data_IF_566273496741
#
_entry.id   IF_566273496741
#
_cell.length_a   1.000
_cell.length_b   1.000
_cell.length_c   1.000
_cell.angle_alpha   90.00
_cell.angle_beta   90.00
_cell.angle_gamma   90.00
#
_symmetry.space_group_name_H-M   'P 1'
#
loop_
_entity.id
_entity.type
_entity.pdbx_description
1 polymer ?
#
# COMPACT_ATOMS: atom_id res chain seq x y z
N UNK A 1 13.03 -10.92 16.52
CA UNK A 1 11.93 -10.80 16.74
C UNK A 1 12.04 -8.82 17.36
N UNK A 2 12.61 -8.13 16.65
CA UNK A 2 12.44 -6.54 17.35
C UNK A 2 11.53 -6.36 18.18
N UNK A 3 11.27 -6.13 19.30
CA UNK A 3 10.20 -5.76 19.85
C UNK A 3 10.45 -4.33 19.32
N UNK A 4 8.67 -4.04 18.75
CA UNK A 4 9.14 -2.40 18.82
C UNK A 4 8.42 -1.52 20.00
N UNK A 5 9.34 -0.89 20.31
CA UNK A 5 9.16 0.09 21.30
C UNK A 5 8.21 0.85 21.78
N UNK A 6 7.31 -0.10 23.31
CA UNK A 6 6.03 0.02 23.65
C UNK A 6 5.46 1.74 23.73
N UNK A 7 6.66 2.50 23.61
CA UNK A 7 6.42 3.94 23.41
C UNK A 7 6.04 4.19 21.57
N UNK A 8 4.94 3.92 21.30
CA UNK A 8 3.93 4.58 20.47
C UNK A 8 4.59 5.62 19.91
N UNK A 9 5.41 5.68 18.76
CA UNK A 9 6.33 6.93 18.64
C UNK A 9 4.70 7.60 17.88
N UNK A 10 5.37 9.54 17.61
CA UNK A 10 4.14 10.61 17.46
C UNK A 10 3.45 10.33 16.13
N UNK A 11 3.77 9.26 15.42
CA UNK A 11 3.38 8.55 14.43
C UNK A 11 1.93 7.79 14.11
N UNK A 12 2.45 6.82 15.50
CA UNK A 12 1.55 5.78 15.72
C UNK A 12 0.17 6.75 16.45
N UNK A 13 0.80 7.14 17.24
CA UNK A 13 -0.45 8.09 17.69
C UNK A 13 -1.23 9.03 16.87
N UNK A 14 -0.93 9.26 15.95
CA UNK A 14 -1.40 10.04 14.61
C UNK A 14 -2.00 8.93 13.88
N UNK A 15 -1.99 8.10 13.59
CA UNK A 15 -2.73 7.34 13.35
C UNK A 15 -3.56 6.23 14.32
N UNK A 16 -3.45 6.33 15.16
CA UNK A 16 -4.42 6.28 16.36
C UNK A 16 -5.61 6.60 16.56
N UNK A 17 -5.12 8.48 16.63
CA UNK A 17 -6.56 9.70 16.09
C UNK A 17 -7.42 9.51 15.19
N UNK A 18 -6.27 9.22 14.19
CA UNK A 18 -7.74 9.03 13.01
C UNK A 18 -8.75 8.04 13.12
N UNK A 19 -8.57 6.92 13.82
CA UNK A 19 -9.32 6.30 14.21
C UNK A 19 -9.88 6.08 14.96
N UNK A 20 -9.73 6.82 16.52
CA UNK A 20 -10.12 6.99 17.86
C UNK A 20 -11.39 6.70 17.87
N UNK A 21 -12.23 7.31 17.30
CA UNK A 21 -13.88 7.39 17.36
C UNK A 21 -14.25 6.21 16.45
N UNK A 22 -13.56 5.03 15.88
CA UNK A 22 -13.90 3.73 15.48
C UNK A 22 -15.46 3.04 16.34
N UNK A 23 -16.56 2.57 15.89
CA UNK A 23 -17.69 1.97 16.48
C UNK A 23 -17.56 0.71 16.13
N UNK A 24 -16.50 0.37 15.63
CA UNK A 24 -15.99 -1.31 15.59
C UNK A 24 -17.61 -1.93 14.90
N UNK A 25 -18.08 -1.01 13.69
CA UNK A 25 -19.23 -1.95 13.17
C UNK A 25 -18.81 -2.73 11.81
N UNK A 26 -17.79 -2.43 11.05
CA UNK A 26 -17.00 -3.76 10.13
C UNK A 26 -17.24 -2.96 9.30
N UNK A 27 -18.20 -2.41 8.59
CA UNK A 27 -18.83 -1.44 7.29
C UNK A 27 -17.29 -1.22 6.67
N UNK A 28 -16.52 -0.67 7.02
CA UNK A 28 -15.20 -0.90 6.24
C UNK A 28 -14.28 -2.34 5.69
N UNK A 29 -14.95 -2.96 6.38
CA UNK A 29 -14.02 -4.73 6.00
C UNK A 29 -15.38 -5.16 5.13
N UNK A 30 -16.34 -4.58 4.92
CA UNK A 30 -17.62 -5.50 4.54
C UNK A 30 -17.63 -4.58 3.19
N UNK A 31 -16.78 -3.68 3.09
CA UNK A 31 -16.59 -2.72 1.67
C UNK A 31 -15.54 -2.93 1.18
N UNK A 32 -14.90 -3.65 1.54
CA UNK A 32 -13.23 -3.99 0.89
C UNK A 32 -13.34 -4.56 -0.23
N UNK A 33 -12.66 -4.81 -1.49
CA UNK A 33 -12.61 -5.72 -2.23
C UNK A 33 -11.90 -6.47 -1.91
N UNK A 34 -10.67 -6.22 -1.26
CA UNK A 34 -9.43 -7.06 -0.81
C UNK A 34 -9.54 -7.72 0.39
N UNK A 35 -10.48 -7.63 1.02
CA UNK A 35 -10.88 -8.24 2.73
C UNK A 35 -10.61 -9.65 2.32
N UNK A 36 -10.86 -10.31 1.53
CA UNK A 36 -11.06 -11.67 1.54
C UNK A 36 -9.07 -12.48 1.21
N UNK A 37 -8.20 -11.23 0.90
CA UNK A 37 -6.93 -11.21 0.97
C UNK A 37 -6.07 -11.57 1.96
N UNK A 38 -7.02 -10.22 2.91
CA UNK A 38 -6.27 -9.65 4.08
C UNK A 38 -6.11 -10.29 5.25
N UNK A 39 -4.76 -10.92 5.57
CA UNK A 39 -4.84 -11.46 6.72
C UNK A 39 -5.46 -11.17 8.19
N UNK A 40 -5.58 -9.45 8.49
CA UNK A 40 -6.28 -9.03 9.25
C UNK A 40 -7.41 -8.21 8.88
N UNK A 41 -8.64 -8.00 9.07
CA UNK A 41 -9.63 -7.69 8.21
C UNK A 41 -9.35 -5.97 8.72
N UNK A 42 -9.90 -5.15 7.87
CA UNK A 42 -9.70 -3.83 7.88
C UNK A 42 -10.29 -3.48 9.47
N UNK A 43 -11.65 -4.27 10.02
CA UNK A 43 -11.91 -3.65 11.01
C UNK A 43 -10.98 -4.14 12.31
N UNK A 44 -10.35 -5.45 12.20
CA UNK A 44 -9.45 -6.07 13.58
C UNK A 44 -7.92 -5.01 13.54
N UNK A 45 -7.79 -4.59 12.34
CA UNK A 45 -6.76 -3.67 12.03
C UNK A 45 -6.66 -2.36 12.94
N UNK A 46 -8.00 -1.77 12.72
CA UNK A 46 -8.34 -0.24 13.96
C UNK A 46 -8.46 -1.32 15.49
N UNK A 47 -8.91 -2.29 15.35
CA UNK A 47 -8.74 -2.46 16.65
C UNK A 47 -7.82 -2.77 17.74
N UNK A 48 -7.05 -3.58 16.76
CA UNK A 48 -5.58 -3.87 17.04
C UNK A 48 -4.91 -3.06 17.63
N UNK A 49 -5.02 -1.39 16.65
CA UNK A 49 -4.54 -0.19 16.48
C UNK A 49 -5.35 0.69 17.88
N UNK A 50 -6.27 0.41 18.23
CA UNK A 50 -6.69 0.75 19.54
C UNK A 50 -6.93 0.23 21.22
N UNK A 51 -6.48 -0.85 20.64
CA UNK A 51 -5.79 -1.88 22.09
C UNK A 51 -4.88 -1.50 22.54
N UNK A 52 -3.64 -1.41 21.83
CA UNK A 52 -2.46 -1.52 22.30
C UNK A 52 -1.65 -2.56 21.85
N UNK A 53 -2.19 -3.07 20.58
CA UNK A 53 -1.35 -4.45 19.71
C UNK A 53 -1.14 -3.61 18.42
N UNK A 54 -0.05 -2.99 18.46
CA UNK A 54 0.39 -1.80 17.26
C UNK A 54 1.39 -3.09 16.60
N UNK A 55 1.94 -3.80 17.33
CA UNK A 55 3.29 -5.17 17.00
C UNK A 55 2.21 -5.89 15.51
N UNK A 56 0.79 -6.47 16.02
CA UNK A 56 0.52 -7.34 15.49
C UNK A 56 -0.40 -6.52 14.19
N UNK A 57 -0.63 -5.38 14.77
CA UNK A 57 -1.24 -4.46 13.25
C UNK A 57 -0.60 -4.66 12.26
N UNK A 58 1.07 -3.94 12.83
CA UNK A 58 1.91 -3.49 11.75
C UNK A 58 2.83 -4.56 11.07
N UNK A 59 2.82 -6.14 11.91
CA UNK A 59 3.36 -7.62 11.61
C UNK A 59 2.78 -7.74 10.10
N UNK A 60 0.98 -7.05 10.24
CA UNK A 60 0.15 -7.35 8.91
C UNK A 60 0.75 -7.56 7.93
N UNK A 61 -0.17 -8.05 7.02
CA UNK A 61 0.29 -7.86 5.53
C UNK A 61 -1.10 -7.32 4.81
N UNK A 62 -1.89 -6.57 5.36
CA UNK A 62 -3.14 -6.15 5.26
C UNK A 62 -3.38 -4.76 4.56
N UNK A 63 -2.54 -3.71 5.70
CA UNK A 63 -2.22 -2.05 4.62
C UNK A 63 -1.72 -2.09 3.20
N UNK A 64 -0.78 -3.36 3.11
CA UNK A 64 -0.33 -3.56 1.90
C UNK A 64 -0.97 -3.80 0.50
N UNK A 65 -1.67 -4.47 1.09
CA UNK A 65 -3.07 -5.14 0.05
C UNK A 65 -4.47 -3.90 -0.31
N UNK A 66 -3.92 -2.59 0.65
CA UNK A 66 -5.27 -1.71 0.18
C UNK A 66 -4.42 -1.23 -1.43
N UNK A 67 -5.68 -1.11 -1.94
CA UNK A 67 -5.74 -0.72 -3.10
C UNK A 67 -6.35 1.30 -3.23
N UNK A 68 -6.08 1.89 -2.42
CA UNK A 68 -6.34 3.46 -1.77
C UNK A 68 -7.66 3.65 -2.77
N UNK A 69 -8.90 2.87 -2.38
CA UNK A 69 -10.29 2.98 -3.81
C UNK A 69 -11.33 3.49 -2.69
N UNK A 70 -11.04 3.90 -1.57
CA UNK A 70 -11.44 5.26 -0.89
C UNK A 70 -13.07 4.28 -0.41
N UNK A 71 -13.45 3.57 -0.57
CA UNK A 71 -14.76 2.45 -0.17
C UNK A 71 -15.09 2.24 1.21
N UNK A 72 -14.22 1.74 1.93
CA UNK A 72 -14.20 1.84 2.97
C UNK A 72 -13.97 3.86 4.28
N UNK A 73 -13.60 4.57 3.58
CA UNK A 73 -13.66 5.85 4.12
C UNK A 73 -14.95 6.55 3.90
N UNK A 74 -15.62 6.52 2.65
CA UNK A 74 -16.99 6.92 2.01
C UNK A 74 -17.98 6.24 2.89
N UNK A 75 -17.97 5.03 2.96
CA UNK A 75 -18.93 4.31 4.22
C UNK A 75 -19.09 4.02 5.38
N UNK A 76 -18.20 5.08 5.76
CA UNK A 76 -17.51 5.23 7.67
C UNK A 76 -18.81 5.72 7.77
N UNK A 77 -19.63 5.26 8.78
CA UNK A 77 -20.58 6.38 9.69
C UNK A 77 -20.33 7.28 10.33
N UNK A 78 -18.84 7.05 10.76
CA UNK A 78 -18.38 8.20 11.65
C UNK A 78 -17.73 9.51 10.95
N UNK A 79 -17.46 8.83 9.44
CA UNK A 79 -16.35 9.92 8.58
C UNK A 79 -14.97 9.97 8.83
N UNK A 80 -14.62 8.82 9.29
CA UNK A 80 -12.88 8.03 9.55
C UNK A 80 -12.08 8.24 8.34
N UNK A 81 -10.68 9.23 8.33
CA UNK A 81 -10.02 9.06 7.06
C UNK A 81 -9.16 8.02 7.36
N UNK A 82 -10.31 6.63 6.63
CA UNK A 82 -9.79 4.99 6.69
C UNK A 82 -8.57 4.48 5.97
N UNK A 83 -9.21 5.41 4.58
CA UNK A 83 -8.02 5.07 3.69
C UNK A 83 -6.26 5.59 4.02
N UNK A 84 -6.52 7.17 4.27
CA UNK A 84 -5.62 8.06 5.11
C UNK A 84 -4.77 7.08 6.06
N UNK A 85 -5.07 6.58 6.93
CA UNK A 85 -5.03 5.54 8.14
C UNK A 85 -4.20 4.28 7.34
N UNK A 86 -4.68 3.96 6.65
CA UNK A 86 -4.11 2.80 6.09
C UNK A 86 -2.81 3.32 5.03
N UNK A 87 -2.58 4.50 4.68
CA UNK A 87 -1.54 5.06 3.99
C UNK A 87 -0.20 5.43 4.96
N UNK A 88 -0.71 6.02 6.28
CA UNK A 88 -0.06 6.02 7.12
C UNK A 88 0.49 4.59 7.81
N UNK A 89 -0.23 3.77 7.57
CA UNK A 89 0.63 2.30 8.09
C UNK A 89 1.42 2.12 7.37
N UNK A 90 1.21 1.98 5.82
CA UNK A 90 2.42 1.44 4.95
C UNK A 90 3.91 2.53 5.25
N UNK A 91 3.33 3.76 5.45
CA UNK A 91 4.75 4.41 5.48
C UNK A 91 5.12 3.90 6.98
N UNK A 92 4.70 4.06 8.05
CA UNK A 92 5.07 3.94 9.00
C UNK A 92 6.10 2.60 9.02
N UNK A 93 5.52 1.20 8.80
CA UNK A 93 6.19 -0.25 8.27
C UNK A 93 7.00 0.38 7.86
N UNK A 94 7.18 0.84 6.55
CA UNK A 94 8.27 0.97 5.77
C UNK A 94 9.99 1.75 6.69
N UNK A 95 9.78 2.59 7.39
CA UNK A 95 10.47 3.33 8.72
C UNK A 95 11.29 2.71 9.39
N UNK A 96 9.75 1.41 10.13
CA UNK A 96 10.23 0.49 11.47
C UNK A 96 11.07 -0.82 10.88
N UNK A 97 10.41 -1.40 10.27
CA UNK A 97 11.14 -2.67 9.68
C UNK A 97 11.67 -2.54 8.03
N UNK A 98 12.33 -2.45 7.74
CA UNK A 98 12.61 -2.22 5.70
C UNK A 98 12.72 -3.49 5.72
N UNK A 99 12.97 -4.49 6.42
CA UNK A 99 13.24 -5.57 6.03
C UNK A 99 11.67 -6.83 5.85
N UNK A 100 11.18 -6.67 6.62
CA UNK A 100 9.85 -6.85 6.72
C UNK A 100 8.47 -6.17 5.92
N UNK A 101 9.04 -5.29 5.10
CA UNK A 101 8.30 -4.10 4.62
C UNK A 101 8.81 -4.33 3.28
N UNK A 102 9.99 -4.87 3.03
CA UNK A 102 10.69 -5.27 1.63
C UNK A 102 9.73 -4.99 0.33
N UNK A 103 9.10 -6.52 0.44
CA UNK A 103 7.93 -6.58 -0.47
C UNK A 103 7.23 -6.07 -0.61
N UNK A 104 6.47 -5.46 0.34
CA UNK A 104 5.30 -4.34 0.24
C UNK A 104 5.69 -3.01 -0.47
N UNK A 105 6.46 -2.37 0.13
CA UNK A 105 7.66 -1.26 -0.23
C UNK A 105 7.88 -0.74 -1.37
N UNK A 106 8.67 -2.37 -2.12
CA UNK A 106 9.51 -2.26 -3.48
C UNK A 106 7.93 -2.00 -4.46
N UNK A 107 7.34 -2.62 -4.45
CA UNK A 107 5.98 -2.60 -4.99
C UNK A 107 5.71 -1.49 -5.41
N UNK A 108 5.45 -0.51 -4.20
CA UNK A 108 4.80 0.49 -4.44
C UNK A 108 5.38 1.57 -4.87
N UNK A 109 6.93 1.70 -4.54
CA UNK A 109 7.82 2.01 -5.40
C UNK A 109 8.10 1.95 -6.63
N UNK A 110 8.18 0.86 -6.60
CA UNK A 110 8.22 0.32 -8.35
C UNK A 110 6.87 1.08 -9.32
N UNK A 111 5.49 0.93 -8.78
CA UNK A 111 5.00 1.53 -9.00
C UNK A 111 4.64 2.90 -9.35
N UNK A 112 4.95 3.32 -8.14
CA UNK A 112 4.67 4.72 -8.23
C UNK A 112 5.68 5.33 -9.46
N UNK A 113 7.25 5.03 -9.60
CA UNK A 113 8.01 4.91 -10.48
C UNK A 113 7.31 4.72 -12.11
N UNK A 114 6.82 3.76 -12.48
CA UNK A 114 6.55 3.35 -13.05
C UNK A 114 5.39 4.18 -13.66
N UNK A 115 4.26 4.72 -12.82
CA UNK A 115 3.31 5.74 -13.44
C UNK A 115 3.59 7.18 -13.50
N UNK A 116 4.74 7.75 -12.90
CA UNK A 116 6.10 9.09 -13.20
C UNK A 116 6.28 8.90 -14.10
N UNK A 117 6.93 7.66 -14.65
CA UNK A 117 7.35 7.94 -16.32
C UNK A 117 6.71 7.89 -17.25
N UNK A 118 5.50 7.11 -17.33
CA UNK A 118 4.46 6.65 -18.02
C UNK A 118 3.26 7.51 -18.38
N UNK A 119 2.84 8.14 -17.18
CA UNK A 119 1.46 8.46 -17.10
C UNK A 119 0.25 8.11 -16.61
N UNK A 120 0.85 6.48 -17.01
CA UNK A 120 -0.31 5.61 -16.63
C UNK A 120 0.75 4.09 -15.85
N UNK A 121 -0.45 3.04 -15.50
CA UNK A 121 0.46 1.64 -15.19
C UNK A 121 0.90 0.92 -16.69
N UNK A 122 2.08 0.76 -16.80
CA UNK A 122 2.64 0.03 -17.66
C UNK A 122 2.84 -1.17 -17.41
N UNK A 123 2.69 -2.40 -17.34
CA UNK A 123 2.28 -3.39 -16.66
C UNK A 123 3.49 -4.25 -16.90
N UNK A 124 4.76 -4.33 -18.34
CA UNK A 124 5.24 -4.98 -18.85
C UNK A 124 6.73 -4.57 -17.97
N UNK A 125 6.82 -2.93 -17.78
CA UNK A 125 7.36 -2.31 -17.29
C UNK A 125 7.96 -2.21 -15.76
N UNK A 126 6.67 -2.11 -14.75
CA UNK A 126 5.90 -2.50 -13.39
C UNK A 126 6.93 -4.24 -12.89
N UNK A 127 5.90 -4.88 -13.78
CA UNK A 127 6.76 -6.33 -13.23
C UNK A 127 8.54 -6.47 -13.92
N UNK A 128 8.79 -5.82 -14.92
CA UNK A 128 10.60 -6.35 -15.16
C UNK A 128 10.91 -5.66 -13.75
N UNK A 129 10.82 -4.15 -13.55
CA UNK A 129 11.86 -3.71 -12.16
C UNK A 129 11.31 -4.18 -11.03
N UNK A 130 10.24 -4.80 -10.59
CA UNK A 130 9.71 -5.27 -9.48
C UNK A 130 10.24 -6.14 -9.35
N UNK A 131 10.45 -7.39 -10.00
CA UNK A 131 11.29 -8.66 -10.47
C UNK A 131 12.83 -8.16 -9.96
N UNK A 132 13.08 -7.39 -11.03
CA UNK A 132 15.44 -6.97 -10.49
C UNK A 132 14.95 -6.11 -8.89
N UNK A 133 14.24 -5.54 -8.14
CA UNK A 133 13.81 -4.64 -6.71
C UNK A 133 14.30 -5.52 -6.02
N UNK A 134 13.50 -6.82 -6.40
CA UNK A 134 13.37 -8.53 -5.35
C UNK A 134 14.73 -9.03 -5.36
N UNK A 135 15.85 -8.97 -6.28
CA UNK A 135 16.92 -9.52 -5.98
C UNK A 135 16.55 -10.69 -6.16
N UNK A 136 15.28 -11.37 -6.86
CA UNK A 136 14.89 -13.05 -6.32
C UNK A 136 14.63 -13.76 -7.91
N UNK A 137 15.71 -14.34 -8.36
CA UNK A 137 15.90 -14.92 -10.06
C UNK A 137 14.67 -16.17 -9.95
N UNK A 138 14.32 -16.40 -8.87
CA UNK A 138 13.06 -17.52 -9.07
C UNK A 138 11.69 -16.69 -9.15
N UNK A 139 11.31 -15.60 -9.01
CA UNK A 139 10.64 -14.88 -8.97
C UNK A 139 9.65 -14.52 -10.41
N UNK A 140 10.18 -14.62 -11.35
CA UNK A 140 9.95 -14.41 -12.68
C UNK A 140 9.65 -16.00 -12.68
N UNK A 141 9.60 -16.82 -12.40
CA UNK A 141 9.37 -17.77 -12.95
C UNK A 141 8.22 -18.53 -12.50
N UNK A 142 8.07 -18.26 -11.13
CA UNK A 142 6.80 -18.34 -10.57
C UNK A 142 5.12 -17.59 -11.68
N UNK A 143 5.76 -16.24 -12.01
CA UNK A 143 4.83 -15.70 -12.95
C UNK A 143 4.76 -16.15 -14.33
N UNK A 144 6.02 -16.94 -14.71
CA UNK A 144 5.83 -17.49 -16.08
C UNK A 144 4.93 -17.92 -16.86
N UNK A 145 4.33 -18.84 -16.15
CA UNK A 145 2.89 -19.46 -16.50
C UNK A 145 1.75 -18.55 -16.97
N UNK A 146 1.70 -17.37 -15.80
CA UNK A 146 0.40 -16.33 -16.07
C UNK A 146 1.13 -15.39 -17.24
N UNK A 147 2.52 -15.04 -17.35
CA UNK A 147 2.81 -14.06 -18.13
C UNK A 147 2.69 -14.82 -20.00
N UNK A 148 2.65 -15.72 -19.78
CA UNK A 148 2.66 -16.62 -21.04
C UNK A 148 1.19 -16.70 -21.43
N UNK A 149 0.26 -16.61 -20.61
CA UNK A 149 -1.58 -16.55 -20.87
C UNK A 149 -1.91 -15.24 -21.57
N UNK A 150 -1.00 -14.33 -20.63
CA UNK A 150 -1.21 -12.83 -20.94
C UNK A 150 -0.89 -12.36 -22.57
N UNK A 151 0.51 -13.26 -22.54
CA UNK A 151 0.85 -12.69 -23.94
C UNK A 151 -0.08 -13.33 -25.40
N UNK A 152 -0.09 -14.65 -25.09
CA UNK A 152 -0.75 -15.15 -26.17
C UNK A 152 -2.33 -14.76 -26.12
N UNK A 153 -2.75 -14.12 -25.19
CA UNK A 153 -3.94 -12.98 -25.62
C UNK A 153 -4.17 -11.87 -25.87
N UNK A 154 -2.92 -11.46 -25.82
CA UNK A 154 -2.77 -10.34 -26.55
C UNK A 154 -2.95 -9.34 -25.29
N UNK A 155 -2.77 -9.28 -24.29
CA UNK A 155 -3.07 -8.17 -22.96
C UNK A 155 -2.00 -7.27 -22.57
N UNK A 156 -0.64 -8.06 -23.16
CA UNK A 156 0.55 -7.38 -22.83
C UNK A 156 0.78 -6.24 -24.04
N UNK A 157 0.67 -5.27 -23.46
CA UNK A 157 1.34 -3.91 -24.51
C UNK A 157 2.38 -3.65 -23.95
N UNK A 158 2.99 -3.04 -25.41
CA UNK A 158 4.32 -2.21 -24.91
C UNK A 158 3.76 -0.94 -24.79
N UNK A 159 5.19 -0.50 -23.95
CA UNK A 159 5.49 1.06 -23.60
C UNK A 159 4.90 2.00 -24.42
N UNK A 160 3.61 2.77 -24.35
CA UNK A 160 3.37 4.16 -25.18
C UNK A 160 4.25 5.17 -25.41
N UNK A 161 4.86 5.72 -26.09
CA UNK A 161 5.72 6.40 -25.40
C UNK A 161 5.13 8.03 -25.35
N UNK A 162 3.27 8.12 -25.71
CA UNK A 162 2.44 9.35 -25.78
C UNK A 162 2.64 10.14 -24.17
N UNK A 163 2.49 9.94 -23.14
CA UNK A 163 2.45 10.50 -21.85
C UNK A 163 3.83 9.85 -21.19
N UNK A 164 4.77 10.61 -20.91
CA UNK A 164 6.04 10.31 -20.71
C UNK A 164 5.85 11.68 -20.23
N UNK A 165 6.33 11.63 -18.67
CA UNK A 165 6.92 13.20 -17.75
C UNK A 165 4.99 14.12 -17.98
N UNK A 166 4.14 13.66 -18.06
CA UNK A 166 2.83 14.63 -17.79
C UNK A 166 2.87 14.91 -16.71
N UNK A 167 3.13 13.74 -15.63
CA UNK A 167 2.63 13.95 -14.30
C UNK A 167 3.63 14.43 -13.40
N UNK A 168 4.78 14.94 -13.98
CA UNK A 168 5.43 15.56 -13.48
C UNK A 168 6.01 16.49 -12.41
N UNK A 169 5.06 17.39 -12.99
CA UNK A 169 4.76 18.37 -11.84
C UNK A 169 3.54 18.00 -10.71
N UNK A 170 3.00 17.43 -10.60
CA UNK A 170 2.01 16.56 -9.90
C UNK A 170 2.67 16.37 -8.70
N UNK A 171 3.94 15.17 -8.98
CA UNK A 171 4.41 14.66 -8.43
C UNK A 171 5.58 15.24 -7.81
N UNK A 172 6.00 16.86 -8.31
CA UNK A 172 6.86 17.45 -7.75
C UNK A 172 5.86 18.47 -6.35
N UNK A 173 4.67 18.74 -6.73
CA UNK A 173 3.86 19.30 -5.74
C UNK A 173 3.73 18.59 -4.32
N UNK A 174 3.28 16.95 -4.85
CA UNK A 174 3.01 15.93 -3.85
C UNK A 174 4.34 15.83 -3.04
N UNK A 175 5.43 16.10 -3.33
CA UNK A 175 6.77 15.97 -2.59
C UNK A 175 6.87 17.22 -1.62
N UNK A 176 6.65 17.74 -2.05
CA UNK A 176 6.72 19.50 -0.75
C UNK A 176 5.45 19.05 0.25
N UNK A 177 4.22 19.15 -0.57
CA UNK A 177 3.21 18.64 0.89
C UNK A 177 3.76 17.79 1.60
N UNK A 178 4.51 16.87 1.01
CA UNK A 178 4.93 15.49 2.40
C UNK A 178 6.48 16.46 3.12
N UNK A 179 7.05 17.20 2.71
CA UNK A 179 8.29 18.10 3.17
C UNK A 179 7.91 18.84 4.34
N UNK A 180 6.89 19.55 4.11
CA UNK A 180 5.80 20.66 5.01
C UNK A 180 5.27 19.61 5.67
N UNK A 181 4.60 18.25 6.00
CA UNK A 181 3.65 17.49 7.06
C UNK A 181 5.15 16.75 7.85
N UNK A 182 6.34 16.29 7.47
CA UNK A 182 7.70 15.86 8.11
C UNK A 182 8.14 16.83 9.39
#
# INVERSE_FOLDING_TARGET
MNAIPTEAGPELEAVRDMVRSCLQCGTCTASCPNAAAMDVSPRRLWRLLLTGHADEALASRSFWLCSSCYACTLRCPRGLPLTEAMAALKRLASRHDPAAAKEGAAFYKTFMDNVRRHGRVQETDLMGRYFLAMKNPLLPLTFAPLGLRLFVKGKLHRPAAGQRGRLGSMFAAAAKDEGDRS
#
